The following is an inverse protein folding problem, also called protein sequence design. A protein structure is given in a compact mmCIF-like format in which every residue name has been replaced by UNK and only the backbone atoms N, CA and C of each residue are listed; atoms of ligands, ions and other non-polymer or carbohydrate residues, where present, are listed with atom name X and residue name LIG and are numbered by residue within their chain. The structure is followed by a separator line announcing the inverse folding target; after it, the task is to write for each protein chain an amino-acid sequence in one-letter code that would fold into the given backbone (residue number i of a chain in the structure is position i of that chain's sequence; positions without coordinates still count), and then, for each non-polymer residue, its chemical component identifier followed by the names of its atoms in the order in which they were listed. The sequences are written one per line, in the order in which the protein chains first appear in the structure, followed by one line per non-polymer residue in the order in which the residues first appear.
data_IF_028529936544
#
_entry.id   IF_028529936544
#
_cell.length_a   1.000
_cell.length_b   1.000
_cell.length_c   1.000
_cell.angle_alpha   90.00
_cell.angle_beta   90.00
_cell.angle_gamma   90.00
#
_symmetry.space_group_name_H-M   'P 1'
#
loop_
_entity.id
_entity.type
_entity.pdbx_description
1 polymer ?
#
# COMPACT_ATOMS: atom_id res chain seq x y z
N UNK A 1 0.89 -7.20 -11.92
CA UNK A 1 0.27 -7.80 -10.10
C UNK A 1 0.71 -7.04 -9.27
N UNK A 2 -0.59 -6.37 -8.25
CA UNK A 2 0.34 -5.91 -7.29
C UNK A 2 0.59 -6.96 -6.33
N UNK A 3 1.65 -5.84 -5.51
CA UNK A 3 2.59 -6.47 -4.20
C UNK A 3 2.65 -5.72 -3.25
N UNK A 4 2.64 -6.33 -1.46
CA UNK A 4 3.17 -5.79 -0.56
C UNK A 4 3.77 -6.37 -0.06
N UNK A 5 4.67 -5.63 0.27
CA UNK A 5 6.32 -6.35 1.63
C UNK A 5 6.14 -5.15 2.68
N UNK A 6 5.87 -6.04 3.66
CA UNK A 6 6.59 -5.49 5.44
C UNK A 6 7.72 -5.94 5.60
N UNK A 7 8.70 -4.60 5.53
CA UNK A 7 10.00 -5.35 6.28
C UNK A 7 10.58 -4.64 7.68
N UNK A 8 10.56 -5.58 8.97
CA UNK A 8 10.62 -5.16 10.31
C UNK A 8 12.40 -5.06 10.28
N UNK A 9 13.12 -3.77 10.43
CA UNK A 9 14.45 -3.65 10.79
C UNK A 9 14.42 -2.76 11.77
N UNK A 10 15.06 -3.65 13.21
CA UNK A 10 15.47 -3.00 14.15
C UNK A 10 13.67 -2.32 14.96
N UNK A 11 13.77 -0.95 14.89
CA UNK A 11 13.05 0.06 15.30
C UNK A 11 11.63 0.54 14.24
N UNK A 12 12.05 -0.14 12.90
CA UNK A 12 11.68 1.02 11.84
C UNK A 12 10.83 -0.57 11.09
N UNK A 13 9.76 -0.15 11.26
CA UNK A 13 8.85 -0.77 10.05
C UNK A 13 8.56 -0.53 8.64
N UNK A 14 9.08 -0.95 7.26
CA UNK A 14 9.18 -0.16 5.67
C UNK A 14 7.97 -1.15 5.17
N UNK A 15 6.83 -0.48 4.91
CA UNK A 15 5.66 -1.23 4.05
C UNK A 15 6.08 -0.89 2.73
N UNK A 16 5.96 -1.75 1.27
CA UNK A 16 6.12 -0.92 0.16
C UNK A 16 5.03 -2.20 -0.39
N UNK A 17 4.44 -0.62 -1.53
CA UNK A 17 3.22 -1.25 -2.32
C UNK A 17 4.15 -1.64 -3.17
N UNK A 18 3.99 -2.43 -4.59
CA UNK A 18 4.00 -2.30 -5.63
C UNK A 18 2.54 -2.00 -6.73
N UNK A 19 2.12 -1.34 -6.93
CA UNK A 19 0.96 -1.16 -7.84
C UNK A 19 1.37 -0.31 -9.10
N UNK A 20 0.71 -0.72 -10.14
CA UNK A 20 0.28 -0.59 -11.51
C UNK A 20 1.68 -0.60 -12.38
N UNK A 21 2.79 -0.90 -11.77
CA UNK A 21 4.14 -1.05 -11.83
C UNK A 21 5.13 0.25 -11.73
N UNK A 22 4.37 0.81 -10.45
CA UNK A 22 4.96 1.52 -9.75
C UNK A 22 5.22 1.04 -7.99
N UNK A 23 6.40 1.79 -7.35
CA UNK A 23 6.66 0.87 -5.99
C UNK A 23 6.38 2.25 -4.94
N UNK A 24 5.62 2.53 -3.94
CA UNK A 24 5.25 3.36 -3.16
C UNK A 24 5.66 2.75 -1.68
N UNK A 25 6.30 3.20 -1.06
CA UNK A 25 7.11 3.46 -0.06
C UNK A 25 6.87 4.23 1.65
N UNK A 26 6.34 3.46 2.74
CA UNK A 26 5.96 4.12 3.75
C UNK A 26 6.91 3.22 5.01
N UNK A 27 7.50 4.26 5.44
CA UNK A 27 8.34 4.10 7.01
C UNK A 27 7.63 4.59 8.10
N UNK A 28 7.18 3.27 9.00
CA UNK A 28 7.23 3.56 10.21
C UNK A 28 7.96 3.43 11.58
N UNK A 29 8.10 4.55 12.44
CA UNK A 29 8.96 4.33 13.89
C UNK A 29 8.22 3.35 14.39
N UNK A 30 9.08 2.67 16.31
CA UNK A 30 8.30 2.18 16.87
C UNK A 30 7.23 3.07 17.84
N UNK A 31 7.10 4.40 17.67
CA UNK A 31 6.01 5.04 18.67
C UNK A 31 5.24 5.07 17.60
N UNK A 32 5.07 4.38 16.56
CA UNK A 32 3.76 4.30 15.83
C UNK A 32 3.67 5.83 15.08
N UNK A 33 4.84 6.14 14.62
CA UNK A 33 4.96 7.60 13.94
C UNK A 33 5.30 7.20 12.79
N UNK A 34 4.77 7.23 11.50
CA UNK A 34 4.98 7.68 10.11
C UNK A 34 5.73 9.00 9.90
N UNK A 35 7.24 8.52 9.32
CA UNK A 35 7.95 9.52 9.17
C UNK A 35 8.62 9.69 7.49
N UNK A 36 7.22 9.26 6.50
CA UNK A 36 7.67 9.49 5.07
C UNK A 36 6.03 10.12 4.57
N UNK A 37 6.06 10.43 3.65
CA UNK A 37 4.49 9.93 2.86
C UNK A 37 3.50 8.38 2.95
N UNK A 38 2.72 9.19 3.15
CA UNK A 38 1.58 7.46 3.33
C UNK A 38 1.94 7.08 1.81
N UNK A 39 1.63 5.89 1.94
CA UNK A 39 1.49 4.65 0.06
C UNK A 39 0.20 5.49 -0.49
N UNK A 40 -0.99 5.64 0.61
CA UNK A 40 -2.17 6.51 -0.20
C UNK A 40 -2.21 7.36 -1.14
N UNK A 41 -1.49 8.14 -0.66
CA UNK A 41 -0.83 9.94 -1.09
C UNK A 41 -0.24 9.86 -2.14
N UNK A 42 0.83 9.21 -2.16
CA UNK A 42 1.64 8.90 -3.24
C UNK A 42 1.03 8.16 -4.18
N UNK A 43 -0.01 7.30 -3.86
CA UNK A 43 -0.58 6.81 -5.25
C UNK A 43 -1.91 7.37 -5.71
N UNK A 44 -2.43 7.70 -5.22
CA UNK A 44 -3.36 9.18 -5.45
C UNK A 44 -2.64 10.72 -6.09
N UNK A 45 -1.79 10.57 -6.27
CA UNK A 45 -0.70 11.64 -6.96
C UNK A 45 -0.02 11.09 -7.88
N UNK A 46 0.09 9.83 -7.97
CA UNK A 46 0.47 8.87 -9.09
C UNK A 46 -0.61 8.61 -10.23
N UNK A 47 -1.59 8.42 -9.86
CA UNK A 47 -2.67 8.17 -10.30
C UNK A 47 -4.10 8.77 -9.94
N UNK A 48 -4.37 9.83 -10.62
CA UNK A 48 -5.87 10.72 -9.92
C UNK A 48 -6.61 10.33 -10.26
N UNK A 49 -7.02 9.35 -11.22
CA UNK A 49 -7.91 8.54 -11.58
C UNK A 49 -8.33 7.54 -11.23
N UNK A 50 -7.69 6.79 -10.22
CA UNK A 50 -8.39 5.68 -9.18
C UNK A 50 -9.45 5.64 -8.91
N UNK A 51 -10.22 5.06 -9.00
CA UNK A 51 -11.52 4.73 -8.10
C UNK A 51 -11.69 4.62 -6.75
N UNK A 52 -12.36 5.73 -6.14
CA UNK A 52 -11.96 5.67 -4.42
C UNK A 52 -12.00 4.57 -3.53
N UNK A 53 -12.73 3.33 -4.40
CA UNK A 53 -13.60 1.97 -3.87
C UNK A 53 -11.35 1.79 -3.28
N UNK A 54 -10.74 2.09 -4.35
CA UNK A 54 -8.96 1.24 -4.79
C UNK A 54 -7.94 2.10 -3.91
N UNK A 55 -8.55 3.51 -3.84
CA UNK A 55 -7.67 4.09 -3.02
C UNK A 55 -8.23 4.03 -1.50
N UNK A 56 -9.50 3.69 -0.85
CA UNK A 56 -9.87 3.04 0.42
C UNK A 56 -8.74 1.82 0.55
N UNK A 57 -8.66 0.94 -0.26
CA UNK A 57 -8.38 -0.20 -0.06
C UNK A 57 -6.59 -0.02 0.28
N UNK A 58 -5.96 1.01 -0.53
CA UNK A 58 -4.38 0.80 0.01
C UNK A 58 -4.84 2.08 1.17
N UNK A 59 -5.25 3.02 1.47
CA UNK A 59 -5.04 3.53 2.80
C UNK A 59 -5.01 2.31 3.81
N UNK A 60 -6.29 1.92 3.89
CA UNK A 60 -6.32 0.68 4.88
C UNK A 60 -5.22 -0.64 4.98
N UNK A 61 -4.42 -1.22 3.77
CA UNK A 61 -3.57 -1.69 3.40
C UNK A 61 -2.78 -1.71 4.63
N UNK A 62 -2.15 -0.37 5.40
CA UNK A 62 -1.22 -0.48 6.46
C UNK A 62 -1.67 -0.63 7.86
N UNK A 63 -3.13 -1.00 7.70
CA UNK A 63 -3.78 -1.44 8.81
C UNK A 63 -4.41 -2.89 9.04
N UNK A 64 -4.31 -3.44 8.22
CA UNK A 64 -5.33 -4.81 8.12
C UNK A 64 -3.80 -5.82 8.42
N UNK A 65 -4.87 -6.96 8.84
CA UNK A 65 -3.92 -7.90 9.10
C UNK A 65 -3.46 -8.80 7.72
N UNK A 66 -2.90 -9.95 8.16
CA UNK A 66 -1.97 -10.84 6.84
C UNK A 66 -3.26 -11.18 5.82
N UNK A 67 -4.52 -11.29 6.24
CA UNK A 67 -5.29 -12.48 5.88
C UNK A 67 -6.03 -11.20 4.80
N UNK A 68 -6.43 -9.81 5.40
CA UNK A 68 -6.71 -8.54 5.02
C UNK A 68 -5.79 -7.79 3.67
N UNK A 69 -4.65 -8.17 3.82
CA UNK A 69 -4.00 -7.77 3.17
C UNK A 69 -3.80 -8.37 2.09
N UNK A 70 -3.82 -10.05 1.51
CA UNK A 70 -3.56 -10.74 1.01
C UNK A 70 -4.99 -10.57 0.13
N UNK A 71 -5.97 -10.59 0.68
CA UNK A 71 -7.35 -9.90 -0.51
C UNK A 71 -7.31 -8.81 -0.71
N UNK A 72 -6.89 -7.74 -0.49
CA UNK A 72 -6.62 -6.54 -0.89
C UNK A 72 -5.88 -6.30 -1.50
N UNK A 73 -4.76 -7.43 -1.95
CA UNK A 73 -3.78 -7.50 -2.99
C UNK A 73 -4.42 -8.27 -4.09
N UNK A 74 -4.84 -9.34 -3.26
CA UNK A 74 -5.90 -10.03 -4.69
C UNK A 74 -7.02 -8.81 -5.30
N UNK A 75 -7.58 -7.93 -4.73
CA UNK A 75 -8.61 -6.98 -5.43
C UNK A 75 -7.91 -6.43 -6.59
N UNK A 76 -6.52 -5.58 -5.76
CA UNK A 76 -5.47 -4.82 -6.56
C UNK A 76 -4.82 -5.34 -7.78
N UNK A 77 -4.75 -5.95 -7.66
CA UNK A 77 -4.00 -7.37 -8.60
C UNK A 77 -5.54 -7.37 -9.81
N UNK A 78 -6.68 -7.35 -9.61
CA UNK A 78 -7.86 -8.17 -10.86
C UNK A 78 -7.71 -6.57 -11.41
N UNK A 79 -7.92 -5.54 -10.30
CA UNK A 79 -7.64 -3.97 -11.21
C UNK A 79 -6.68 -3.87 -12.56
N UNK A 80 -5.10 -4.35 -12.17
CA UNK A 80 -4.71 -3.84 -12.77
C UNK A 80 -4.59 -4.98 -14.24
N UNK A 81 -5.37 -6.27 -14.23
CA UNK A 81 -5.63 -6.94 -15.34
C UNK A 81 -7.11 -6.60 -16.01
N UNK A 82 -7.80 -5.98 -15.63
CA UNK A 82 -9.07 -5.43 -16.21
C UNK A 82 -8.82 -4.56 -17.21
N UNK A 83 -7.45 -3.42 -16.67
CA UNK A 83 -7.69 -2.60 -17.12
C UNK A 83 -6.39 -2.64 -18.80
#
# INVERSE_FOLDING_TARGET
MAKYKVEIKGNTITKTLTFMGKEFTEIWVEDGTCCSSCIEEEVMAAFPDLLDEHVKTIEQLTCMDEDEVLEAIVDLTYYEQGQ
#
